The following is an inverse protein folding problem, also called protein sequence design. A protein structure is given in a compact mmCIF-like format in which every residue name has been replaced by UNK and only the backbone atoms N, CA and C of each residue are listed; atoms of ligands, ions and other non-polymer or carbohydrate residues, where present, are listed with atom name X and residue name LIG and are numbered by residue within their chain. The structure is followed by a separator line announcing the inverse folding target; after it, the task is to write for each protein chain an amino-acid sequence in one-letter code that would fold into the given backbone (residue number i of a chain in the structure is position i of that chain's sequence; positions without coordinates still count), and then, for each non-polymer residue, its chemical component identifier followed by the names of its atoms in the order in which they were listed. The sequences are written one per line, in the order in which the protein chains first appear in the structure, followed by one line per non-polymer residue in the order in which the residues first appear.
data_IF_890632025404
#
_entry.id   IF_890632025404
#
_cell.length_a   1.000
_cell.length_b   1.000
_cell.length_c   1.000
_cell.angle_alpha   90.00
_cell.angle_beta   90.00
_cell.angle_gamma   90.00
#
_symmetry.space_group_name_H-M   'P 1'
#
loop_
_entity.id
_entity.type
_entity.pdbx_description
1 polymer ?
#
# COMPACT_ATOMS: atom_id res chain seq x y z
N UNK A 1 -0.98 27.28 -7.65
CA UNK A 1 -2.23 27.71 -7.01
C UNK A 1 -3.19 26.52 -7.16
N UNK A 2 -3.56 26.05 -8.26
CA UNK A 2 -4.61 24.82 -8.06
C UNK A 2 -4.78 23.74 -6.85
N UNK A 3 -3.63 23.24 -6.35
CA UNK A 3 -3.63 22.41 -5.20
C UNK A 3 -3.63 23.41 -3.80
N UNK A 4 -3.42 24.53 -3.93
CA UNK A 4 -3.73 25.50 -2.55
C UNK A 4 -4.98 26.13 -2.76
N UNK A 5 -5.18 26.45 -3.91
CA UNK A 5 -7.02 26.28 -3.74
C UNK A 5 -7.61 25.22 -3.19
N UNK A 6 -7.71 24.17 -3.96
CA UNK A 6 -8.76 22.79 -3.48
C UNK A 6 -8.54 22.38 -2.53
N UNK A 7 -7.07 22.79 -1.81
CA UNK A 7 -6.82 22.35 -0.21
C UNK A 7 -7.19 23.42 1.11
N UNK A 8 -7.58 24.28 0.07
CA UNK A 8 -7.95 25.93 1.27
C UNK A 8 -6.65 26.28 1.87
N UNK A 9 -5.69 25.98 1.75
CA UNK A 9 -4.29 26.32 2.01
C UNK A 9 -3.72 27.30 1.39
N UNK A 10 -3.03 28.71 2.10
CA UNK A 10 -2.27 29.63 1.90
C UNK A 10 -0.80 28.83 0.85
N UNK A 11 -0.19 27.81 1.92
CA UNK A 11 1.34 27.78 1.47
C UNK A 11 1.46 26.09 1.32
N UNK A 12 1.68 25.48 1.08
CA UNK A 12 1.99 23.59 0.45
C UNK A 12 3.29 23.74 1.05
N UNK A 13 3.26 22.24 1.67
CA UNK A 13 4.49 22.18 2.96
C UNK A 13 5.51 21.44 1.67
N UNK A 14 6.78 21.89 1.86
CA UNK A 14 7.77 21.44 1.17
C UNK A 14 9.16 21.24 1.76
N UNK A 15 9.48 20.60 2.93
CA UNK A 15 10.32 19.90 3.77
C UNK A 15 10.70 18.77 3.07
N UNK A 16 10.03 18.09 1.93
CA UNK A 16 11.10 16.44 1.50
C UNK A 16 11.23 17.12 -0.06
N UNK A 17 12.38 16.84 -0.41
CA UNK A 17 12.60 17.28 -1.64
C UNK A 17 11.77 15.90 -2.57
N UNK A 18 11.30 16.57 -3.67
CA UNK A 18 10.32 16.13 -4.41
C UNK A 18 10.81 14.90 -5.47
N UNK A 19 12.69 15.04 -5.70
CA UNK A 19 13.19 14.42 -6.97
C UNK A 19 13.97 13.20 -5.62
N UNK A 20 13.87 13.10 -4.42
CA UNK A 20 14.90 12.42 -4.00
C UNK A 20 14.11 11.60 -2.88
N UNK A 21 13.20 12.24 -2.51
CA UNK A 21 12.18 11.02 -1.46
C UNK A 21 11.78 10.14 -1.64
N UNK A 22 11.41 9.37 -2.68
CA UNK A 22 10.76 8.30 -3.19
C UNK A 22 12.00 7.83 -2.72
N UNK A 23 13.21 7.78 -3.71
CA UNK A 23 14.27 6.75 -3.68
C UNK A 23 14.53 6.34 -2.03
N UNK A 24 14.96 7.47 -1.45
CA UNK A 24 15.82 7.53 0.02
C UNK A 24 14.74 6.47 1.07
N UNK A 25 13.15 6.64 1.07
CA UNK A 25 12.21 5.80 1.64
C UNK A 25 11.98 4.60 0.76
N UNK A 26 12.58 4.44 -0.33
CA UNK A 26 12.50 2.81 -1.02
C UNK A 26 13.55 2.57 -0.18
N UNK A 27 14.80 2.61 -0.73
CA UNK A 27 16.33 2.32 0.07
C UNK A 27 16.02 2.10 1.62
N UNK A 28 15.32 2.93 2.44
CA UNK A 28 15.14 3.05 3.92
C UNK A 28 14.08 1.78 4.29
N UNK A 29 12.98 1.87 3.11
CA UNK A 29 12.44 0.03 3.68
C UNK A 29 13.50 -1.11 3.20
N UNK A 30 13.90 -1.43 2.11
CA UNK A 30 14.73 -2.17 1.80
C UNK A 30 15.81 -2.46 3.23
N UNK A 31 16.32 -0.87 3.62
CA UNK A 31 17.36 -1.70 4.91
C UNK A 31 16.06 -1.95 6.30
N UNK A 32 15.31 -2.07 6.10
CA UNK A 32 14.50 -1.58 7.12
C UNK A 32 13.78 -3.85 6.99
N UNK A 33 14.05 -4.44 6.24
CA UNK A 33 13.52 -5.32 5.98
C UNK A 33 15.02 -6.33 6.05
N UNK A 34 16.41 -5.95 5.35
CA UNK A 34 17.12 -6.24 5.43
C UNK A 34 17.81 -7.10 7.10
N UNK A 35 18.38 -8.24 7.01
CA UNK A 35 18.91 -8.70 7.75
C UNK A 35 20.66 -8.18 8.19
N UNK A 36 21.15 -8.05 6.91
CA UNK A 36 22.67 -7.48 6.91
C UNK A 36 23.16 -5.66 7.34
N UNK A 37 21.77 -5.24 7.80
CA UNK A 37 21.67 -4.23 8.34
C UNK A 37 21.05 -3.51 9.33
N UNK A 38 21.34 -3.25 10.49
CA UNK A 38 20.38 -2.64 11.69
C UNK A 38 20.41 -2.03 11.95
N UNK A 39 18.41 -1.02 11.89
CA UNK A 39 18.01 -0.19 11.87
C UNK A 39 18.06 -0.05 13.86
N UNK A 40 18.47 1.49 14.01
CA UNK A 40 17.86 1.31 15.25
C UNK A 40 16.52 1.29 15.64
N UNK A 41 15.45 1.82 15.18
CA UNK A 41 13.96 1.14 15.57
C UNK A 41 13.70 0.64 13.85
N UNK A 42 12.96 -0.52 14.30
CA UNK A 42 12.46 -0.82 12.70
C UNK A 42 10.88 -0.25 12.91
N UNK A 43 10.93 0.80 11.33
CA UNK A 43 10.09 1.40 11.02
C UNK A 43 8.65 0.11 10.62
N UNK A 44 7.37 0.73 11.27
CA UNK A 44 6.42 -0.18 10.50
C UNK A 44 5.44 0.60 9.32
N UNK A 45 5.22 -0.02 8.20
CA UNK A 45 4.70 0.38 7.27
C UNK A 45 3.25 0.15 7.01
N UNK A 46 2.37 0.60 6.87
CA UNK A 46 1.08 -0.16 6.55
C UNK A 46 0.25 0.84 5.47
N UNK A 47 -0.05 0.00 4.30
CA UNK A 47 -0.78 1.16 3.28
C UNK A 47 -1.97 0.50 2.90
N UNK A 48 -3.17 0.97 2.26
CA UNK A 48 -4.41 0.89 1.60
C UNK A 48 -4.30 0.46 0.88
N UNK A 49 -5.24 -1.19 0.23
CA UNK A 49 -5.69 -1.74 -1.03
C UNK A 49 -5.93 -0.85 -1.94
N UNK A 50 -5.67 -0.68 -3.08
CA UNK A 50 -6.09 0.93 -4.04
C UNK A 50 -7.65 0.38 -4.82
N UNK A 51 -7.89 -1.38 -4.68
CA UNK A 51 -8.86 -2.09 -5.34
C UNK A 51 -9.22 -3.25 -4.12
N UNK A 52 -10.89 -3.84 -4.23
CA UNK A 52 -11.03 -5.00 -4.05
C UNK A 52 -10.48 -6.13 -4.76
N UNK A 53 -9.91 -7.40 -4.12
CA UNK A 53 -9.31 -8.25 -4.78
C UNK A 53 -10.29 -9.65 -4.39
N UNK A 54 -10.83 -10.25 -5.58
CA UNK A 54 -11.54 -11.49 -5.52
C UNK A 54 -11.03 -12.31 -6.06
N UNK A 55 -10.98 -13.21 -5.23
CA UNK A 55 -10.36 -14.66 -5.72
C UNK A 55 -12.11 -15.65 -6.05
N UNK A 56 -11.54 -16.40 -8.07
CA UNK A 56 -12.01 -17.20 -8.00
C UNK A 56 -11.93 -18.90 -8.01
N UNK A 57 -12.35 -19.80 -7.45
CA UNK A 57 -11.88 -20.92 -7.53
C UNK A 57 -12.31 -21.75 -8.79
N UNK A 58 -11.18 -22.66 -9.39
CA UNK A 58 -12.11 -23.57 -10.70
C UNK A 58 -11.34 -24.83 -9.84
N UNK A 59 -12.11 -25.83 -10.56
CA UNK A 59 -12.43 -27.52 -10.44
C UNK A 59 -12.76 -27.96 -11.13
N UNK A 60 -12.61 -28.91 -11.42
CA UNK A 60 -13.60 -30.08 -11.83
C UNK A 60 -14.60 -30.80 -11.03
N UNK A 61 -14.42 -30.57 -9.97
CA UNK A 61 -15.64 -30.99 -8.81
C UNK A 61 -16.12 -29.56 -8.24
N UNK A 62 -15.97 -28.63 -8.68
CA UNK A 62 -16.70 -27.19 -8.09
C UNK A 62 -17.86 -27.25 -9.10
N UNK A 63 -19.20 -27.61 -8.34
CA UNK A 63 -20.46 -26.97 -9.28
C UNK A 63 -20.40 -25.73 -9.43
N UNK A 64 -20.43 -25.23 -10.41
CA UNK A 64 -20.12 -23.75 -10.86
C UNK A 64 -21.26 -22.58 -10.43
N UNK A 65 -22.22 -23.26 -9.97
CA UNK A 65 -24.16 -22.36 -9.79
C UNK A 65 -23.81 -22.30 -8.29
N UNK A 66 -22.83 -22.35 -7.23
CA UNK A 66 -22.90 -21.45 -5.90
C UNK A 66 -21.19 -20.93 -5.76
N UNK A 67 -21.06 -19.88 -5.45
CA UNK A 67 -19.80 -19.25 -4.94
C UNK A 67 -18.33 -19.49 -5.81
N UNK A 68 -17.98 -19.49 -6.43
CA UNK A 68 -17.04 -20.17 -7.09
C UNK A 68 -15.74 -18.36 -6.99
N UNK A 69 -16.78 -17.18 -6.87
CA UNK A 69 -15.93 -15.64 -6.27
C UNK A 69 -16.36 -15.90 -4.83
N UNK A 70 -15.40 -15.20 -4.03
CA UNK A 70 -14.86 -14.86 -3.06
C UNK A 70 -14.25 -13.76 -2.88
N UNK A 71 -14.76 -12.18 -1.83
CA UNK A 71 -14.27 -11.10 -1.87
C UNK A 71 -13.15 -11.35 -0.63
N UNK A 72 -11.84 -11.00 -1.31
CA UNK A 72 -10.41 -11.69 0.27
C UNK A 72 -10.09 -10.49 0.43
N UNK A 73 -9.99 -9.29 -0.22
CA UNK A 73 -9.29 -7.75 0.36
C UNK A 73 -10.49 -6.36 0.10
N UNK A 74 -11.03 -6.31 0.68
CA UNK A 74 -11.29 -4.71 0.38
C UNK A 74 -11.07 -4.01 -0.26
N UNK A 75 -11.65 -2.88 -0.73
CA UNK A 75 -11.05 -1.84 -1.37
C UNK A 75 -10.37 -1.03 0.30
N UNK A 76 -9.10 -0.42 -0.16
CA UNK A 76 -9.03 0.32 1.14
C UNK A 76 -8.42 -0.37 2.44
N UNK A 77 -8.83 -2.12 1.93
CA UNK A 77 -8.05 -2.75 3.44
C UNK A 77 -6.56 -2.57 3.69
N UNK A 78 -6.36 -2.43 5.07
CA UNK A 78 -5.18 -2.00 5.37
C UNK A 78 -4.16 -3.36 4.86
N UNK A 79 -2.78 -3.47 4.36
CA UNK A 79 -2.00 -4.25 4.13
C UNK A 79 -0.36 -3.90 4.75
N UNK A 80 0.19 -4.69 4.96
CA UNK A 80 -0.21 -6.44 4.67
C UNK A 80 -0.91 -7.03 5.29
N UNK A 81 -1.87 -7.77 5.29
CA UNK A 81 -3.31 -8.61 5.75
C UNK A 81 -3.01 -10.13 5.46
N UNK A 82 -3.30 -10.81 6.70
CA UNK A 82 -3.04 -11.87 6.20
C UNK A 82 -4.48 -12.66 6.27
#
# INVERSE_FOLDING_TARGET
AVLQEFLGRKELDKHLDADEAIVLGAALHAANISDGIKLNRKLGILDGASYALVIEYGGPDLVLEKNSKELLVPRMKKLPSK
#
